data_IF_632669413935
#
_entry.id   IF_632669413935
#
_cell.length_a   1.000
_cell.length_b   1.000
_cell.length_c   1.000
_cell.angle_alpha   90.00
_cell.angle_beta   90.00
_cell.angle_gamma   90.00
#
_symmetry.space_group_name_H-M   'P 1'
#
loop_
_entity.id
_entity.type
_entity.pdbx_description
1 polymer ?
#
# COMPACT_ATOMS: atom_id res chain seq x y z
N UNK A 1 -1.50 -15.85 2.98
CA UNK A 1 -1.87 -14.93 4.13
C UNK A 1 -0.73 -13.86 3.16
N UNK A 2 -1.88 -12.65 2.83
CA UNK A 2 -1.49 -11.45 2.59
C UNK A 2 -1.08 -10.50 3.80
N UNK A 3 0.20 -10.34 3.97
CA UNK A 3 0.86 -9.42 5.09
C UNK A 3 0.63 -8.15 4.30
N UNK A 4 0.08 -6.90 5.25
CA UNK A 4 0.09 -5.55 4.71
C UNK A 4 0.95 -4.92 5.67
N UNK A 5 2.05 -4.02 5.65
CA UNK A 5 3.13 -3.23 6.17
C UNK A 5 2.96 -1.50 5.98
N UNK A 6 3.63 -1.35 6.68
CA UNK A 6 4.54 0.34 6.44
C UNK A 6 5.96 0.04 6.25
N UNK A 7 6.84 0.83 5.92
CA UNK A 7 8.02 0.67 6.04
C UNK A 7 8.25 2.06 5.70
N UNK A 8 9.58 2.62 6.86
CA UNK A 8 9.83 4.13 6.88
C UNK A 8 11.51 3.80 5.68
N UNK A 9 11.50 4.82 4.66
CA UNK A 9 12.07 5.28 3.59
C UNK A 9 12.42 6.45 3.24
N UNK A 10 13.98 6.91 3.64
CA UNK A 10 14.26 8.43 3.28
C UNK A 10 13.46 9.82 4.03
N UNK A 11 13.05 8.98 4.50
CA UNK A 11 11.93 10.01 5.96
C UNK A 11 10.46 9.90 5.26
N UNK A 12 10.45 8.82 4.66
CA UNK A 12 8.57 8.82 3.94
C UNK A 12 8.20 7.82 4.24
N UNK A 13 6.96 7.11 4.49
CA UNK A 13 6.52 6.03 5.08
C UNK A 13 5.74 5.46 3.52
N UNK A 14 5.94 4.13 3.29
CA UNK A 14 6.12 3.37 1.86
C UNK A 14 5.09 2.40 2.62
N UNK A 15 3.87 2.38 1.92
CA UNK A 15 3.20 1.18 2.11
C UNK A 15 3.20 -0.30 1.49
N UNK A 16 3.35 -1.33 2.06
CA UNK A 16 4.43 -2.74 0.75
C UNK A 16 3.03 -3.75 1.53
N UNK A 17 3.23 -4.64 1.09
CA UNK A 17 2.65 -5.90 0.49
C UNK A 17 3.71 -7.12 0.74
N UNK A 18 3.67 -7.89 1.17
CA UNK A 18 4.73 -8.93 1.81
C UNK A 18 6.03 -8.75 1.66
N UNK A 19 6.40 -7.36 2.50
CA UNK A 19 8.27 -6.38 2.28
C UNK A 19 8.24 -5.99 1.00
N UNK A 20 7.48 -5.89 -0.17
CA UNK A 20 7.62 -5.16 -1.67
C UNK A 20 6.56 -4.15 -1.29
N UNK A 21 7.09 -2.95 -1.49
CA UNK A 21 6.26 -1.38 -2.18
C UNK A 21 5.05 -1.95 -3.11
N UNK A 22 4.06 -1.47 -2.74
CA UNK A 22 2.54 -1.48 -3.33
C UNK A 22 2.91 -0.61 -4.63
N UNK A 23 2.60 -1.50 -5.95
CA UNK A 23 3.09 -0.60 -7.16
C UNK A 23 1.55 -0.46 -8.09
N UNK A 24 1.14 0.83 -7.87
CA UNK A 24 -0.40 1.33 -8.24
C UNK A 24 0.02 1.18 -9.70
N UNK A 25 -0.63 0.31 -11.24
CA UNK A 25 -0.79 0.42 -12.05
C UNK A 25 -0.66 2.15 -12.80
N UNK A 26 -0.44 2.55 -13.58
CA UNK A 26 -0.98 3.63 -14.44
C UNK A 26 -1.32 3.13 -16.19
N UNK A 27 -2.14 3.68 -16.47
CA UNK A 27 -2.47 3.45 -17.79
C UNK A 27 -1.50 3.48 -18.71
N UNK A 28 -0.77 3.77 -18.38
CA UNK A 28 1.02 3.98 -19.53
C UNK A 28 1.60 3.30 -19.05
N UNK A 29 1.60 2.16 -18.42
CA UNK A 29 2.19 0.98 -18.07
C UNK A 29 3.23 1.14 -17.10
N UNK A 30 3.27 2.28 -16.71
CA UNK A 30 4.46 2.85 -15.57
C UNK A 30 3.94 2.41 -13.95
N UNK A 31 4.19 2.44 -13.23
CA UNK A 31 4.03 1.57 -12.20
C UNK A 31 4.48 3.34 -11.01
N UNK A 32 3.20 3.88 -10.04
CA UNK A 32 4.08 3.91 -9.06
C UNK A 32 3.71 3.63 -7.21
N UNK A 33 4.95 3.93 -6.85
CA UNK A 33 5.11 3.69 -5.60
C UNK A 33 3.76 5.03 -4.42
N UNK A 34 4.07 4.56 -3.72
CA UNK A 34 2.63 5.53 -2.85
C UNK A 34 3.43 5.54 -1.48
N UNK A 35 4.03 7.25 -1.30
CA UNK A 35 4.50 7.44 -0.12
C UNK A 35 3.97 8.40 0.72
N UNK A 36 4.02 8.47 1.65
CA UNK A 36 3.54 9.36 2.84
C UNK A 36 4.28 10.19 3.53
N UNK A 37 3.95 11.32 4.20
CA UNK A 37 4.98 12.20 5.04
C UNK A 37 4.77 11.91 6.66
N UNK A 38 4.04 11.12 6.83
CA UNK A 38 3.42 10.55 8.09
C UNK A 38 3.16 9.19 8.47
N UNK A 39 3.07 8.57 9.18
CA UNK A 39 3.06 6.96 9.34
C UNK A 39 1.75 7.30 9.32
N UNK A 40 0.63 7.76 9.91
CA UNK A 40 -0.77 7.87 10.55
C UNK A 40 -1.57 7.75 9.30
N UNK A 41 -1.33 8.39 7.98
CA UNK A 41 -2.04 8.54 7.39
C UNK A 41 -1.73 7.19 6.10
N UNK A 42 -0.68 6.59 6.10
CA UNK A 42 0.48 5.64 5.16
C UNK A 42 -0.69 4.11 6.02
N UNK A 43 -0.85 3.90 7.26
CA UNK A 43 -1.42 3.25 8.44
C UNK A 43 -3.03 3.11 7.87
N UNK A 44 -3.55 4.62 7.48
CA UNK A 44 -5.27 4.82 7.25
C UNK A 44 -5.15 3.92 5.48
N UNK A 45 -4.56 4.24 4.68
CA UNK A 45 -4.72 3.98 3.42
C UNK A 45 -4.12 2.25 3.65
N UNK A 46 -3.28 1.50 4.59
CA UNK A 46 -3.10 0.49 4.82
C UNK A 46 -4.81 -0.45 5.00
N UNK A 47 -5.69 0.48 6.02
CA UNK A 47 -6.63 -0.24 6.70
C UNK A 47 -7.79 -0.70 5.61
N UNK A 48 -7.68 0.23 4.39
CA UNK A 48 -8.30 0.95 3.16
C UNK A 48 -8.41 -0.41 2.44
N UNK A 49 -6.56 -0.66 1.88
CA UNK A 49 -6.26 -2.14 1.17
C UNK A 49 -6.73 -2.94 1.78
N UNK A 50 -6.85 -3.09 3.21
CA UNK A 50 -7.19 -4.41 4.08
C UNK A 50 -8.40 -4.91 3.40
N UNK A 51 -9.20 -3.59 3.54
CA UNK A 51 -10.84 -3.89 3.39
C UNK A 51 -11.11 -4.21 2.19
N UNK A 52 -10.78 -3.57 1.22
CA UNK A 52 -11.11 -3.77 -0.14
C UNK A 52 -10.60 -5.24 -0.28
N UNK A 53 -9.12 -5.64 -0.17
CA UNK A 53 -8.29 -6.98 -0.47
C UNK A 53 -9.99 -8.09 0.01
N UNK A 54 -10.37 -7.70 1.67
CA UNK A 54 -11.20 -8.66 1.54
C UNK A 54 -12.48 -9.29 0.89
N UNK A 55 -12.94 -8.10 0.45
CA UNK A 55 -14.31 -7.80 -0.25
C UNK A 55 -13.98 -8.45 -1.39
N UNK A 56 -12.83 -8.31 -2.40
CA UNK A 56 -12.84 -8.46 -3.72
C UNK A 56 -12.68 -10.31 -3.76
N UNK A 57 -12.84 -11.21 -2.65
CA UNK A 57 -12.75 -12.42 -2.51
C UNK A 57 -14.21 -13.18 -2.50
N UNK A 58 -15.03 -12.01 -2.18
CA UNK A 58 -16.05 -12.23 -1.89
C UNK A 58 -17.20 -12.30 -3.53
N UNK A 59 -16.61 -13.13 -4.22
CA UNK A 59 -17.24 -13.07 -5.90
C UNK A 59 -16.67 -14.70 -6.40
#
# INVERSE_FOLDING_TARGET
>A
MVNFGVIEKNGKFVVTKNNEPILLPKSDGAKIVTEFDNKVDAEKYLSILKHLTSRKTKV
#
